data_IF_852488993706
#
_entry.id   IF_852488993706
#
_cell.length_a   1.000
_cell.length_b   1.000
_cell.length_c   1.000
_cell.angle_alpha   90.00
_cell.angle_beta   90.00
_cell.angle_gamma   90.00
#
_symmetry.space_group_name_H-M   'P 1'
#
loop_
_entity.id
_entity.type
_entity.pdbx_description
1 polymer ?
#
# COMPACT_ATOMS: atom_id res chain seq x y z
N UNK A 1 -16.28 -20.30 -7.45
CA UNK A 1 -15.27 -20.91 -7.01
C UNK A 1 -16.04 -21.13 -5.49
N UNK A 2 -17.22 -19.92 -4.42
CA UNK A 2 -17.95 -20.34 -3.73
C UNK A 2 -19.27 -21.21 -3.89
N UNK A 3 -19.85 -21.08 -4.63
CA UNK A 3 -20.94 -22.14 -5.42
C UNK A 3 -20.31 -23.75 -5.45
N UNK A 4 -19.10 -23.64 -5.87
CA UNK A 4 -18.33 -25.32 -5.81
C UNK A 4 -17.36 -25.46 -4.75
N UNK A 5 -17.09 -24.89 -3.64
CA UNK A 5 -16.57 -24.98 -2.41
C UNK A 5 -15.19 -25.16 -2.31
N UNK A 6 -14.94 -24.94 -3.53
CA UNK A 6 -13.49 -25.13 -4.18
C UNK A 6 -12.24 -24.11 -4.05
N UNK A 7 -11.28 -24.00 -2.93
CA UNK A 7 -10.13 -23.70 -2.68
C UNK A 7 -9.22 -23.26 -3.72
N UNK A 8 -8.97 -24.17 -4.14
CA UNK A 8 -7.82 -23.89 -5.84
C UNK A 8 -8.30 -22.71 -6.46
N UNK A 9 -10.04 -23.05 -7.02
CA UNK A 9 -10.54 -22.21 -7.83
C UNK A 9 -10.84 -20.52 -6.78
N UNK A 10 -10.49 -20.80 -5.65
CA UNK A 10 -11.08 -19.32 -5.13
C UNK A 10 -9.23 -18.72 -5.17
N UNK A 11 -8.31 -19.19 -4.81
CA UNK A 11 -6.74 -18.73 -5.07
C UNK A 11 -6.79 -18.42 -6.38
N UNK A 12 -6.62 -19.22 -7.07
CA UNK A 12 -7.12 -18.36 -8.93
C UNK A 12 -7.51 -17.46 -8.94
N UNK A 13 -8.95 -17.38 -8.59
CA UNK A 13 -9.63 -16.13 -8.61
C UNK A 13 -9.18 -14.63 -8.28
N UNK A 14 -8.25 -15.39 -6.89
CA UNK A 14 -7.88 -13.94 -6.02
C UNK A 14 -6.83 -13.54 -6.96
N UNK A 15 -6.31 -14.35 -7.97
CA UNK A 15 -5.10 -13.66 -8.60
C UNK A 15 -5.64 -12.33 -9.43
N UNK A 16 -6.98 -12.35 -9.98
CA UNK A 16 -7.75 -11.23 -10.43
C UNK A 16 -7.77 -9.86 -9.79
N UNK A 17 -8.39 -10.16 -8.40
CA UNK A 17 -8.25 -9.03 -7.35
C UNK A 17 -7.00 -8.81 -6.68
N UNK A 18 -6.25 -9.42 -6.98
CA UNK A 18 -4.46 -8.73 -7.03
C UNK A 18 -4.31 -8.24 -8.08
N UNK A 19 -4.41 -8.27 -9.64
CA UNK A 19 -4.23 -7.45 -10.69
C UNK A 19 -5.13 -5.80 -10.39
N UNK A 20 -6.31 -6.30 -10.00
CA UNK A 20 -6.81 -5.02 -9.91
C UNK A 20 -6.55 -4.26 -8.77
N UNK A 21 -5.96 -4.59 -6.96
CA UNK A 21 -4.86 -3.89 -6.41
C UNK A 21 -3.62 -3.42 -6.90
N UNK A 22 -2.69 -4.42 -7.90
CA UNK A 22 -1.75 -3.53 -8.72
C UNK A 22 -1.87 -2.42 -9.19
N UNK A 23 -3.38 -2.08 -10.57
CA UNK A 23 -3.62 -1.40 -11.17
C UNK A 23 -3.86 -0.12 -10.45
N UNK A 24 -4.68 -0.38 -8.83
CA UNK A 24 -5.22 0.64 -8.21
C UNK A 24 -4.08 1.43 -7.85
N UNK A 25 -2.68 0.90 -7.19
CA UNK A 25 -1.88 1.18 -6.77
C UNK A 25 -1.12 2.17 -8.11
N UNK A 26 -1.01 1.35 -9.00
CA UNK A 26 -0.54 2.02 -10.04
C UNK A 26 -1.14 3.60 -10.77
N UNK A 27 -2.32 3.19 -10.49
CA UNK A 27 -3.02 4.70 -10.77
C UNK A 27 -2.21 5.75 -9.99
N UNK A 28 -1.71 5.69 -8.85
CA UNK A 28 -1.06 6.62 -8.09
C UNK A 28 0.32 7.30 -9.10
N UNK A 29 0.97 6.70 -9.91
CA UNK A 29 2.07 7.28 -10.82
C UNK A 29 1.22 8.07 -12.12
N UNK A 30 0.01 7.40 -12.29
CA UNK A 30 -0.37 8.16 -13.77
C UNK A 30 -1.08 9.47 -13.35
N UNK A 31 -0.93 9.58 -11.72
CA UNK A 31 -1.04 11.33 -11.00
C UNK A 31 -0.34 11.74 -11.36
N UNK A 32 1.22 11.43 -11.32
CA UNK A 32 2.34 12.10 -10.95
C UNK A 32 2.84 12.45 -12.16
N UNK A 33 2.74 11.79 -13.76
CA UNK A 33 3.19 11.98 -15.18
C UNK A 33 3.15 13.38 -15.40
N UNK A 34 1.97 14.01 -15.38
CA UNK A 34 1.62 14.61 -15.67
C UNK A 34 1.30 15.63 -14.69
N UNK A 35 1.81 15.51 -13.49
CA UNK A 35 1.91 16.29 -12.00
C UNK A 35 3.26 17.44 -12.41
N UNK A 36 2.56 18.75 -11.79
CA UNK A 36 4.06 19.70 -11.92
C UNK A 36 4.50 19.23 -10.68
N UNK A 37 6.32 19.64 -10.99
CA UNK A 37 7.13 19.18 -9.98
C UNK A 37 6.67 19.24 -8.46
N UNK A 38 5.93 20.82 -8.11
CA UNK A 38 5.80 21.34 -7.42
C UNK A 38 4.79 20.82 -6.24
N UNK A 39 3.99 20.03 -7.01
CA UNK A 39 2.68 19.42 -6.81
C UNK A 39 2.60 17.87 -6.99
N UNK A 40 3.43 17.42 -7.46
CA UNK A 40 3.63 15.84 -7.53
C UNK A 40 2.97 14.56 -6.09
N UNK A 41 4.09 14.89 -5.20
CA UNK A 41 3.40 14.54 -4.12
C UNK A 41 2.00 14.40 -3.39
N UNK A 42 1.30 15.15 -3.44
CA UNK A 42 -0.38 16.03 -3.43
C UNK A 42 -1.17 14.82 -4.71
N UNK A 43 -0.45 15.80 -5.83
CA UNK A 43 -1.48 14.89 -6.65
C UNK A 43 -1.65 13.29 -6.63
N UNK A 44 -0.39 12.54 -6.20
CA UNK A 44 -0.14 11.13 -5.82
C UNK A 44 -1.08 11.12 -4.68
N UNK A 45 -0.84 11.68 -3.66
CA UNK A 45 -1.59 11.48 -2.81
C UNK A 45 -3.20 11.29 -2.37
N UNK A 46 -3.68 12.74 -3.57
CA UNK A 46 -5.29 12.31 -3.55
C UNK A 46 -5.82 11.13 -3.79
N UNK A 47 -5.06 10.23 -4.99
CA UNK A 47 -5.21 9.24 -5.59
C UNK A 47 -5.35 8.21 -4.54
N UNK A 48 -4.21 8.74 -3.54
CA UNK A 48 -4.35 7.11 -2.23
C UNK A 48 -5.18 7.35 -1.33
N UNK A 49 -5.61 8.66 -1.08
CA UNK A 49 -6.95 9.04 -0.40
C UNK A 49 -8.05 8.81 -0.67
N UNK A 50 -8.40 8.68 -2.36
CA UNK A 50 -9.40 8.33 -3.09
C UNK A 50 -9.96 6.62 -2.42
N UNK A 51 -8.68 6.14 -2.41
CA UNK A 51 -8.81 4.61 -1.51
C UNK A 51 -10.00 4.45 -0.19
N UNK A 52 -9.83 5.77 0.71
CA UNK A 52 -10.08 5.65 1.52
C UNK A 52 -11.92 5.53 1.05
N UNK A 53 -12.77 6.05 0.29
CA UNK A 53 -14.00 6.06 0.24
C UNK A 53 -14.42 4.82 0.09
N UNK A 54 -13.29 3.74 -0.74
CA UNK A 54 -13.88 2.30 -1.05
C UNK A 54 -13.42 1.52 -0.31
N UNK A 55 -12.45 1.90 1.29
CA UNK A 55 -12.20 1.22 1.99
C UNK A 55 -13.09 1.27 3.44
N UNK A 56 -14.09 2.10 3.36
CA UNK A 56 -15.10 2.82 4.43
C UNK A 56 -16.40 2.29 3.74
N UNK A 57 -17.20 2.44 2.14
CA UNK A 57 -17.91 1.90 1.71
C UNK A 57 -17.96 0.23 1.45
N UNK A 58 -16.46 -0.47 1.24
CA UNK A 58 -16.61 -1.66 1.00
C UNK A 58 -16.95 -2.88 2.29
N UNK A 59 -16.71 -2.52 3.35
CA UNK A 59 -17.64 -3.82 4.59
C UNK A 59 -18.74 -3.32 4.58
N UNK A 60 -19.45 -1.98 4.82
CA UNK A 60 -20.56 -1.23 4.75
C UNK A 60 -21.97 -1.79 3.81
N UNK A 61 -21.03 -2.37 2.53
CA UNK A 61 -21.79 -2.59 1.44
C UNK A 61 -21.86 -4.11 1.30
N UNK A 62 -20.81 -4.65 1.93
CA UNK A 62 -20.92 -6.45 1.93
C UNK A 62 -22.44 -7.13 2.32
N UNK A 63 -22.83 -6.97 3.48
CA UNK A 63 -24.15 -7.30 3.63
C UNK A 63 -25.09 -7.08 2.72
N UNK A 64 -25.38 -6.02 2.70
CA UNK A 64 -26.49 -5.45 1.56
C UNK A 64 -26.15 -6.29 0.06
N UNK A 65 -25.10 -6.74 0.00
CA UNK A 65 -24.97 -7.24 -1.42
C UNK A 65 -24.75 -9.01 -1.22
N UNK A 66 -24.80 -9.34 0.12
CA UNK A 66 -24.58 -11.05 0.01
C UNK A 66 -26.69 -10.91 -0.24
N UNK A 67 -27.41 -10.31 0.28
CA UNK A 67 -29.13 -10.38 0.68
C UNK A 67 -29.22 -10.12 -0.56
N UNK A 68 -28.44 -8.84 -1.11
CA UNK A 68 -28.72 -9.14 -3.12
C UNK A 68 -29.08 -10.57 -3.76
N UNK A 69 -27.69 -10.98 -3.63
CA UNK A 69 -27.37 -12.43 -4.23
C UNK A 69 -28.26 -13.58 -3.97
N UNK A 70 -29.31 -13.28 -2.53
CA UNK A 70 -29.79 -14.31 -1.87
C UNK A 70 -30.96 -14.40 -2.76
N UNK A 71 -31.42 -12.72 -2.77
CA UNK A 71 -32.75 -12.34 -3.34
C UNK A 71 -32.68 -13.20 -4.74
N UNK A 72 -31.62 -13.37 -5.43
CA UNK A 72 -31.55 -14.02 -7.01
C UNK A 72 -31.19 -15.47 -6.70
N UNK A 73 -31.45 -15.84 -5.37
CA UNK A 73 -31.03 -17.44 -5.31
C UNK A 73 -29.59 -18.03 -4.95
N UNK A 74 -28.85 -16.64 -5.49
CA UNK A 74 -27.63 -17.10 -4.91
C UNK A 74 -26.92 -17.05 -3.59
N UNK A 75 -25.88 -17.72 -3.97
CA UNK A 75 -24.84 -17.85 -2.24
C UNK A 75 -24.66 -16.28 -1.26
N UNK A 76 -24.97 -16.13 -0.72
CA UNK A 76 -25.07 -15.06 0.03
C UNK A 76 -23.46 -14.00 -0.11
N UNK A 77 -22.47 -15.37 0.49
CA UNK A 77 -21.31 -15.22 -0.09
C UNK A 77 -20.54 -14.74 -1.05
N UNK A 78 -21.33 -14.69 -1.97
CA UNK A 78 -20.38 -14.47 -3.49
C UNK A 78 -21.21 -12.87 -3.99
N UNK A 79 -22.18 -12.42 -2.52
CA UNK A 79 -22.66 -11.03 -3.31
C UNK A 79 -21.08 -9.68 -2.77
N UNK A 80 -20.70 -9.91 -2.10
CA UNK A 80 -19.28 -8.88 -1.88
C UNK A 80 -18.41 -8.81 -3.32
N UNK A 81 -17.98 -10.35 -3.55
CA UNK A 81 -17.43 -10.60 -4.84
C UNK A 81 -18.21 -9.87 -5.61
N UNK A 82 -19.53 -10.20 -6.27
CA UNK A 82 -19.86 -9.69 -7.83
C UNK A 82 -19.92 -7.92 -7.40
N UNK A 83 -20.33 -7.56 -6.05
CA UNK A 83 -20.13 -5.84 -6.33
C UNK A 83 -18.56 -5.65 -6.48
N UNK A 84 -17.88 -6.15 -6.28
CA UNK A 84 -16.03 -5.32 -6.28
C UNK A 84 -15.75 -5.99 -8.05
N UNK A 85 -16.49 -7.09 -8.55
CA UNK A 85 -16.81 -7.51 -10.36
C UNK A 85 -17.28 -5.91 -11.03
N UNK A 86 -18.25 -5.65 -10.67
CA UNK A 86 -19.06 -4.42 -10.56
C UNK A 86 -18.75 -3.15 -10.97
N UNK A 87 -18.06 -3.03 -10.09
CA UNK A 87 -17.07 -1.69 -8.97
C UNK A 87 -15.85 -1.67 -9.82
N UNK A 88 -15.01 -2.59 -9.81
CA UNK A 88 -13.44 -2.59 -11.13
C UNK A 88 -14.19 -2.38 -12.44
N UNK A 89 -15.42 -3.29 -12.55
CA UNK A 89 -15.42 -2.86 -14.88
C UNK A 89 -15.93 -1.56 -14.41
N UNK A 90 -16.63 -1.13 -13.55
CA UNK A 90 -17.07 0.51 -14.26
C UNK A 90 -15.88 1.38 -13.56
N UNK A 91 -15.08 1.17 -13.05
CA UNK A 91 -13.58 1.92 -12.94
C UNK A 91 -12.41 1.61 -14.10
N UNK A 92 -12.50 0.50 -14.35
CA UNK A 92 -12.00 0.22 -15.93
C UNK A 92 -12.35 0.94 -16.92
N UNK A 93 -13.71 0.48 -16.94
CA UNK A 93 -14.87 1.86 -18.37
C UNK A 93 -14.63 3.49 -17.92
N UNK A 94 -14.42 3.59 -17.03
CA UNK A 94 -13.65 5.58 -16.13
C UNK A 94 -12.40 5.46 -17.11
N UNK A 95 -11.67 4.75 -16.42
CA UNK A 95 -10.06 5.03 -17.19
C UNK A 95 -10.26 4.68 -18.45
N UNK A 96 -10.65 3.90 -18.87
CA UNK A 96 -10.72 3.84 -20.35
C UNK A 96 -11.18 4.64 -20.54
N UNK A 97 -12.23 5.66 -21.02
CA UNK A 97 -13.16 6.42 -21.41
C UNK A 97 -12.34 7.41 -21.07
N UNK A 98 -12.02 8.13 -19.80
CA UNK A 98 -11.80 9.08 -19.19
C UNK A 98 -10.34 10.18 -19.28
N UNK A 99 -9.27 8.72 -19.84
CA UNK A 99 -7.41 9.01 -19.85
C UNK A 99 -6.80 9.03 -20.85
N UNK A 100 -7.85 9.83 -21.99
CA UNK A 100 -8.08 10.20 -23.16
C UNK A 100 -7.32 11.55 -23.44
N UNK A 101 -6.72 11.58 -24.34
CA UNK A 101 -5.27 11.27 -24.67
C UNK A 101 -4.50 10.59 -23.32
N UNK A 102 -3.39 9.58 -23.37
CA UNK A 102 -2.44 9.30 -22.61
C UNK A 102 -1.73 9.97 -21.84
N UNK A 103 -1.91 10.37 -20.38
CA UNK A 103 -1.10 11.26 -20.01
C UNK A 103 0.24 10.92 -19.61
N UNK A 104 0.99 9.58 -19.64
CA UNK A 104 2.07 9.34 -20.12
C UNK A 104 2.76 9.41 -21.58
N UNK A 105 1.75 9.78 -22.78
CA UNK A 105 2.09 10.11 -23.88
C UNK A 105 2.12 11.61 -24.35
N UNK A 106 1.11 12.21 -23.38
CA UNK A 106 1.57 13.94 -23.55
C UNK A 106 2.66 14.19 -22.76
N UNK A 107 3.23 13.43 -21.55
CA UNK A 107 4.28 13.39 -21.33
C UNK A 107 5.93 13.21 -21.38
N UNK A 108 5.76 12.34 -22.32
CA UNK A 108 7.25 12.20 -23.24
C UNK A 108 6.95 12.66 -24.59
N UNK A 109 6.29 13.32 -24.75
CA UNK A 109 5.58 14.18 -26.27
C UNK A 109 5.45 13.05 -27.28
N UNK A 110 4.50 13.97 -28.08
CA UNK A 110 3.91 13.05 -29.79
C UNK A 110 5.08 11.92 -30.28
N UNK A 111 6.29 11.78 -29.98
CA UNK A 111 7.12 11.09 -30.41
C UNK A 111 7.91 10.31 -29.75
N UNK A 112 7.13 8.78 -29.00
CA UNK A 112 7.96 8.14 -28.07
C UNK A 112 7.03 6.62 -28.44
N UNK A 113 7.44 5.78 -29.69
CA UNK A 113 7.39 4.50 -30.21
C UNK A 113 6.95 3.59 -28.86
N UNK A 114 6.17 2.26 -28.99
CA UNK A 114 5.76 1.05 -28.20
C UNK A 114 7.00 0.91 -27.80
N UNK A 115 7.90 1.83 -27.22
CA UNK A 115 9.26 0.97 -26.60
C UNK A 115 8.76 -0.25 -25.46
N UNK A 116 9.30 -1.11 -26.22
CA UNK A 116 9.28 -2.71 -24.98
C UNK A 116 9.87 -2.50 -23.98
N UNK A 117 9.36 -2.67 -23.05
CA UNK A 117 9.49 -2.95 -21.58
C UNK A 117 11.07 -3.44 -21.61
N UNK A 118 11.96 -2.75 -20.48
CA UNK A 118 13.17 -3.10 -20.82
C UNK A 118 13.70 -2.86 -19.17
N UNK A 119 13.73 -4.03 -18.81
CA UNK A 119 13.80 -4.28 -17.12
C UNK A 119 15.23 -4.12 -17.09
N UNK A 120 16.07 -4.57 -17.53
CA UNK A 120 17.10 -4.37 -17.30
C UNK A 120 17.82 -3.09 -17.47
N UNK A 121 17.42 -1.69 -18.27
CA UNK A 121 17.57 -0.81 -18.06
C UNK A 121 16.65 -0.24 -16.96
N UNK A 122 15.56 -0.52 -16.77
CA UNK A 122 15.55 -0.05 -15.60
C UNK A 122 15.97 -0.13 -14.09
N UNK A 123 16.45 -1.69 -14.04
CA UNK A 123 17.51 -1.92 -12.80
C UNK A 123 18.23 -0.97 -12.45
N UNK A 124 19.17 -0.74 -14.17
CA UNK A 124 20.51 -0.34 -13.75
C UNK A 124 20.29 1.35 -13.70
N UNK A 125 19.08 1.86 -14.08
CA UNK A 125 18.71 3.28 -14.20
C UNK A 125 18.40 3.39 -12.23
N UNK A 126 17.85 2.37 -11.77
CA UNK A 126 17.54 1.92 -10.22
C UNK A 126 19.09 1.91 -9.30
N UNK A 127 20.08 1.43 -9.93
CA UNK A 127 21.17 0.83 -9.14
C UNK A 127 21.75 2.23 -8.82
N UNK A 128 21.78 3.15 -10.72
CA UNK A 128 22.79 4.31 -10.64
C UNK A 128 22.35 5.24 -9.77
N UNK A 129 21.09 5.63 -9.61
CA UNK A 129 20.19 6.73 -8.75
C UNK A 129 20.67 6.48 -6.96
N UNK A 130 21.08 6.89 -6.38
CA UNK A 130 21.01 6.83 -4.76
C UNK A 130 19.69 7.64 -4.13
N UNK A 131 18.88 8.48 -4.77
CA UNK A 131 17.91 8.79 -4.25
C UNK A 131 16.49 7.94 -4.81
N UNK A 132 16.84 6.86 -6.17
CA UNK A 132 15.87 5.82 -6.29
C UNK A 132 16.13 4.62 -5.52
N UNK A 133 17.20 4.48 -5.23
CA UNK A 133 17.37 3.35 -3.90
C UNK A 133 17.21 3.45 -2.76
N UNK A 134 17.26 4.52 -2.30
CA UNK A 134 16.37 5.33 -1.34
C UNK A 134 14.89 5.02 -0.64
N UNK A 135 14.34 5.26 -2.40
CA UNK A 135 12.86 5.32 -1.94
C UNK A 135 12.25 4.20 -2.80
N UNK A 136 12.73 3.22 -3.29
CA UNK A 136 12.78 2.04 -3.13
C UNK A 136 12.70 1.47 -1.66
N UNK A 137 13.81 1.02 -1.30
CA UNK A 137 13.77 0.78 -0.23
C UNK A 137 13.10 1.03 1.05
N UNK A 138 12.83 2.31 0.76
CA UNK A 138 11.49 2.82 1.94
C UNK A 138 10.30 2.11 1.40
N UNK A 139 9.73 2.07 0.40
CA UNK A 139 8.44 1.49 -0.41
C UNK A 139 8.32 -0.16 0.15
N UNK A 140 9.38 -0.46 -0.03
CA UNK A 140 9.45 -1.79 0.23
C UNK A 140 9.35 -2.38 1.17
N UNK A 141 10.45 -1.76 2.34
CA UNK A 141 10.16 -2.21 3.60
C UNK A 141 9.23 -1.94 4.50
N UNK A 142 8.35 -0.75 3.99
CA UNK A 142 7.58 -0.12 4.65
C UNK A 142 6.16 -0.62 4.09
N UNK A 143 5.82 -1.48 3.40
CA UNK A 143 5.14 -2.42 2.74
C UNK A 143 5.05 -3.90 3.46
N UNK A 144 6.53 -4.10 3.15
CA UNK A 144 6.92 -5.72 3.87
C UNK A 144 6.29 -5.36 5.60
N UNK A 145 6.60 -4.52 6.39
CA UNK A 145 6.32 -4.45 7.49
C UNK A 145 4.85 -4.33 8.20
N UNK A 146 4.41 -3.72 7.05
CA UNK A 146 2.68 -2.88 6.83
C UNK A 146 2.19 -4.61 6.64
N UNK A 147 1.98 -5.17 5.57
CA UNK A 147 1.70 -6.64 5.86
C UNK A 147 1.92 -7.32 6.77
N UNK A 148 3.26 -7.97 7.19
CA UNK A 148 3.26 -8.30 7.99
C UNK A 148 2.76 -8.09 9.72
N UNK A 149 2.99 -7.04 9.82
CA UNK A 149 1.79 -6.34 11.32
C UNK A 149 0.48 -7.08 10.95
N UNK A 150 0.15 -6.79 9.90
CA UNK A 150 -1.57 -6.49 9.72
C UNK A 150 -2.10 -7.62 9.36
N UNK A 151 -1.16 -8.78 8.81
CA UNK A 151 -2.09 -9.96 8.93
C UNK A 151 -1.98 -10.63 10.10
N UNK A 152 -1.47 -10.52 11.10
CA UNK A 152 -1.21 -11.14 12.37
C UNK A 152 -1.89 -10.37 13.27
N UNK A 153 -2.32 -9.32 13.89
CA UNK A 153 -2.95 -8.26 14.39
C UNK A 153 -4.35 -9.05 14.85
N UNK A 154 -5.39 -9.10 13.66
CA UNK A 154 -6.53 -9.52 13.84
C UNK A 154 -6.53 -11.11 14.64
N UNK A 155 -5.60 -11.79 14.05
CA UNK A 155 -5.50 -13.10 14.90
C UNK A 155 -4.89 -13.18 16.67
N UNK A 156 -4.44 -12.24 16.67
CA UNK A 156 -3.52 -11.73 17.95
C UNK A 156 -4.66 -11.41 18.85
N UNK A 157 -5.54 -10.23 18.49
CA UNK A 157 -6.74 -9.37 18.71
C UNK A 157 -7.60 -10.54 19.15
N UNK A 158 -8.20 -11.96 18.49
CA UNK A 158 -9.16 -12.84 18.66
C UNK A 158 -8.66 -13.65 19.91
N UNK A 159 -7.26 -13.92 19.94
CA UNK A 159 -6.49 -14.95 20.74
C UNK A 159 -6.82 -14.05 21.63
N UNK A 160 -6.45 -13.21 22.22
CA UNK A 160 -7.09 -11.88 23.62
C UNK A 160 -8.12 -11.72 23.60
N UNK A 161 -9.28 -12.23 23.10
CA UNK A 161 -10.83 -12.59 23.73
C UNK A 161 -11.30 -11.11 23.12
N UNK A 162 -10.87 -10.18 22.28
CA UNK A 162 -11.50 -9.02 21.61
C UNK A 162 -12.53 -9.08 20.61
N UNK A 163 -13.75 -8.62 20.73
CA UNK A 163 -14.46 -8.39 20.07
C UNK A 163 -14.72 -7.93 18.75
N UNK A 164 -15.32 -9.05 17.53
CA UNK A 164 -15.22 -8.20 16.48
C UNK A 164 -15.31 -7.41 16.01
N UNK A 165 -16.05 -6.37 17.06
CA UNK A 165 -16.38 -5.10 16.94
C UNK A 165 -15.03 -4.35 17.45
N UNK A 166 -14.36 -4.53 18.01
CA UNK A 166 -13.00 -4.10 18.75
C UNK A 166 -11.65 -3.97 17.53
N UNK A 167 -12.27 -5.33 16.72
CA UNK A 167 -10.74 -6.11 15.92
C UNK A 167 -11.59 -4.93 14.72
N UNK A 168 -12.75 -4.11 14.04
CA UNK A 168 -12.68 -3.62 13.33
C UNK A 168 -12.59 -1.86 13.05
N UNK A 169 -12.67 -1.58 14.73
CA UNK A 169 -12.20 -0.03 14.85
C UNK A 169 -10.78 -0.20 15.06
N UNK A 170 -10.10 -1.40 15.64
CA UNK A 170 -8.26 -1.32 15.20
C UNK A 170 -8.04 -1.10 13.68
N UNK A 171 -8.93 -1.79 12.80
CA UNK A 171 -8.57 -1.99 11.66
C UNK A 171 -8.80 -0.80 10.69
N UNK A 172 -10.04 0.24 11.14
CA UNK A 172 -10.23 1.12 10.79
C UNK A 172 -9.43 2.43 10.81
N UNK A 173 -8.97 2.61 12.52
CA UNK A 173 -8.19 3.54 12.87
C UNK A 173 -6.76 3.76 11.94
N UNK A 174 -6.63 2.07 11.67
CA UNK A 174 -5.16 1.85 10.67
C UNK A 174 -5.21 2.22 9.02
N UNK A 175 -6.48 2.08 8.40
CA UNK A 175 -6.89 1.91 7.34
C UNK A 175 -7.15 3.79 7.13
N UNK A 176 -7.54 4.37 8.18
CA UNK A 176 -7.57 6.00 8.38
C UNK A 176 -6.10 6.63 8.80
N UNK A 177 -5.07 5.99 9.21
CA UNK A 177 -3.60 6.16 8.91
C UNK A 177 -3.01 5.90 7.73
N UNK A 178 -3.32 5.26 6.99
CA UNK A 178 -3.47 4.82 5.53
C UNK A 178 -3.35 5.47 4.69
N UNK A 179 -4.73 5.77 4.30
CA UNK A 179 -5.87 6.62 3.36
C UNK A 179 -5.71 8.24 3.48
N UNK A 180 -6.62 7.73 4.60
CA UNK A 180 -7.34 9.42 5.24
C UNK A 180 -6.41 10.66 5.26
N UNK A 181 -5.12 10.37 5.78
CA UNK A 181 -3.73 11.04 5.98
C UNK A 181 -3.05 11.52 4.89
N UNK A 182 -3.48 11.01 4.04
CA UNK A 182 -2.26 11.01 2.45
C UNK A 182 -1.99 12.06 1.76
N UNK A 183 -3.39 12.83 1.96
CA UNK A 183 -3.49 14.49 1.20
C UNK A 183 -2.18 15.48 2.00
N UNK A 184 -2.92 15.42 3.30
CA UNK A 184 -1.78 16.00 4.39
C UNK A 184 0.15 15.81 3.99
N UNK A 185 0.22 14.19 4.05
CA UNK A 185 1.81 13.82 3.57
C UNK A 185 1.88 14.30 2.59
N UNK A 186 1.31 14.01 1.29
CA UNK A 186 1.67 14.74 0.09
C UNK A 186 1.69 16.12 -0.08
N UNK A 187 1.16 17.17 0.40
CA UNK A 187 1.51 18.36 1.15
C UNK A 187 2.77 18.24 1.77
N UNK A 188 3.11 18.03 2.75
CA UNK A 188 4.17 18.07 3.45
C UNK A 188 5.25 17.56 2.75
N UNK A 189 5.33 16.13 1.84
CA UNK A 189 6.52 16.10 1.06
C UNK A 189 6.52 17.19 -0.11
N UNK A 190 5.78 17.76 -0.45
CA UNK A 190 5.84 18.86 -1.54
C UNK A 190 6.48 20.14 -0.93
N UNK A 191 6.65 20.66 0.29
CA UNK A 191 7.18 21.73 1.15
C UNK A 191 8.04 21.39 1.86
N UNK A 192 8.66 19.92 2.41
CA UNK A 192 9.48 19.84 3.62
C UNK A 192 10.42 18.83 2.75
N UNK A 193 10.51 18.34 1.69
CA UNK A 193 10.90 17.18 1.19
C UNK A 193 10.58 16.04 1.24
N UNK A 194 10.81 15.18 -0.01
CA UNK A 194 10.41 13.81 0.04
C UNK A 194 11.86 12.96 0.83
N UNK A 195 12.63 12.87 0.96
CA UNK A 195 13.21 12.51 2.14
C UNK A 195 13.33 12.63 3.50
N UNK A 196 13.22 13.99 4.23
CA UNK A 196 12.58 14.08 5.24
C UNK A 196 11.36 13.43 5.75
N UNK A 197 10.15 13.90 4.73
CA UNK A 197 9.01 12.74 5.09
C UNK A 197 9.32 11.33 5.10
N UNK A 198 10.30 10.31 4.01
CA UNK A 198 10.44 9.52 4.18
C UNK A 198 11.21 8.80 5.56
N UNK A 199 11.53 9.82 5.81
CA UNK A 199 12.53 9.34 6.91
C UNK A 199 11.38 9.22 8.52
N UNK A 200 10.47 10.53 8.73
CA UNK A 200 9.72 10.44 9.21
C UNK A 200 8.68 9.20 9.50
N UNK A 201 8.08 8.58 8.16
CA UNK A 201 7.52 7.44 7.88
C UNK A 201 8.44 6.43 8.55
N UNK A 202 9.17 6.08 8.43
CA UNK A 202 10.80 5.43 8.61
C UNK A 202 10.13 5.17 10.40
N UNK A 203 10.72 6.90 11.09
CA UNK A 203 10.45 6.60 13.05
C UNK A 203 9.19 6.55 13.38
N UNK A 204 7.83 6.60 12.24
CA UNK A 204 6.34 5.86 12.68
C UNK A 204 6.85 4.77 12.41
N UNK A 205 6.89 3.96 11.43
CA UNK A 205 6.90 2.80 11.72
C UNK A 205 7.96 1.85 12.90
N UNK A 206 8.99 2.49 13.22
CA UNK A 206 9.76 1.82 14.54
C UNK A 206 8.88 2.15 15.98
N UNK A 207 8.12 3.17 16.18
CA UNK A 207 7.41 3.24 16.93
C UNK A 207 6.22 2.82 17.02
N UNK A 208 5.89 2.46 15.45
CA UNK A 208 4.79 1.59 15.59
C UNK A 208 5.05 0.01 16.05
N UNK A 209 6.06 -0.39 15.78
CA UNK A 209 6.56 -1.84 15.92
C UNK A 209 7.13 -1.65 17.58
N UNK A 210 7.63 -0.42 18.20
CA UNK A 210 7.83 -0.75 19.58
C UNK A 210 6.49 -0.27 20.40
N UNK A 211 5.45 0.20 19.94
CA UNK A 211 4.07 0.37 20.93
C UNK A 211 3.50 -0.95 20.29
N UNK A 212 3.50 -1.57 19.24
CA UNK A 212 2.79 -3.21 18.97
C UNK A 212 3.16 -4.42 19.88
N UNK A 213 5.02 -4.05 20.10
CA UNK A 213 5.78 -5.25 20.90
C UNK A 213 5.22 -5.17 21.90
N UNK A 214 5.09 -3.90 23.12
CA UNK A 214 4.80 -4.04 23.89
C UNK A 214 2.84 -3.61 24.72
N UNK A 215 2.36 -4.01 23.62
CA UNK A 215 0.52 -3.94 24.01
C UNK A 215 0.17 -5.74 24.06
N UNK A 216 -0.24 -5.96 25.53
CA UNK A 216 -1.10 -6.91 25.97
C UNK A 216 -1.93 -7.33 24.66
N UNK A 217 -2.34 -8.46 24.86
CA UNK A 217 -3.43 -9.10 23.86
C UNK A 217 -4.85 -8.08 24.00
N UNK A 218 -5.09 -8.32 25.46
CA UNK A 218 -6.40 -7.36 25.79
C UNK A 218 -6.23 -5.67 25.44
N UNK A 219 -4.73 -5.31 24.96
CA UNK A 219 -4.12 -3.96 24.96
C UNK A 219 -5.06 -3.00 23.63
N UNK A 220 -6.28 -3.48 23.19
CA UNK A 220 -7.18 -2.82 21.91
C UNK A 220 -6.75 -0.96 21.63
N UNK A 221 -6.47 -0.42 22.81
CA UNK A 221 -6.22 0.70 22.40
C UNK A 221 -4.71 1.10 22.03
N UNK A 222 -4.11 0.38 22.75
CA UNK A 222 -2.40 0.81 22.46
C UNK A 222 -2.59 -0.19 21.08
N UNK A 223 -2.85 -0.71 20.47
CA UNK A 223 -2.84 -1.70 19.61
C UNK A 223 -3.15 -1.16 18.42
N UNK A 224 -4.59 -0.27 18.45
CA UNK A 224 -4.94 1.11 17.85
C UNK A 224 -3.90 2.11 17.93
N UNK A 225 -3.12 2.66 18.37
CA UNK A 225 -2.16 3.29 18.63
C UNK A 225 -1.21 3.35 17.79
N UNK A 226 -0.48 1.83 17.58
CA UNK A 226 0.52 1.00 16.97
C UNK A 226 0.37 1.40 15.55
N UNK A 227 -1.04 0.35 15.65
CA UNK A 227 -1.42 0.76 14.18
C UNK A 227 -2.16 1.44 13.08
N UNK A 228 -2.12 2.23 14.10
CA UNK A 228 -2.62 3.70 12.98
C UNK A 228 -1.17 4.37 12.70
N UNK A 229 0.02 4.20 13.63
CA UNK A 229 1.61 4.60 13.39
C UNK A 229 1.76 3.95 12.22
N UNK A 230 1.37 2.63 12.01
CA UNK A 230 1.84 1.86 10.74
C UNK A 230 1.32 2.22 9.68
N UNK A 231 -0.21 2.64 9.78
CA UNK A 231 -0.88 3.18 8.63
C UNK A 231 -0.18 4.54 8.10
N UNK A 232 -0.01 5.40 9.28
CA UNK A 232 1.00 6.53 8.68
C UNK A 232 1.87 6.52 8.42
N UNK A 233 2.63 5.69 8.57
CA UNK A 233 4.08 5.56 8.40
C UNK A 233 4.53 4.92 6.65
N UNK A 234 3.14 3.97 6.67
CA UNK A 234 3.23 3.25 5.52
C UNK A 234 2.63 4.61 3.96
N UNK A 235 1.71 5.04 4.75
CA UNK A 235 1.45 6.41 4.09
C UNK A 235 2.62 7.06 3.22
N UNK A 236 3.44 7.68 4.80
CA UNK A 236 4.54 8.57 4.31
C UNK A 236 5.43 8.05 3.36
N UNK A 237 5.85 6.78 3.82
CA UNK A 237 6.77 5.87 2.68
C UNK A 237 6.28 5.64 0.80
N UNK A 238 4.46 5.11 1.17
CA UNK A 238 4.15 5.04 -0.41
C UNK A 238 4.75 6.10 -1.08
N UNK A 239 3.73 7.44 -0.23
CA UNK A 239 3.60 8.78 -1.21
C UNK A 239 5.01 9.80 -1.63
N UNK A 240 5.91 9.91 -0.33
CA UNK A 240 7.18 10.20 -0.34
C UNK A 240 7.95 9.46 -1.37
N UNK A 241 7.98 8.36 -1.13
CA UNK A 241 9.18 7.11 -1.79
C UNK A 241 8.46 7.47 -2.83
N UNK A 242 7.15 6.95 -3.86
CA UNK A 242 7.00 7.29 -4.97
C UNK A 242 7.09 8.41 -6.14
N UNK A 243 6.68 9.60 -5.51
CA UNK A 243 7.46 11.10 -6.16
C UNK A 243 8.65 10.83 -5.88
N UNK A 244 9.44 10.60 -5.32
CA UNK A 244 11.03 10.44 -5.17
C UNK A 244 11.37 9.74 -6.15
N UNK A 245 10.78 8.49 -6.38
CA UNK A 245 11.44 7.36 -7.49
C UNK A 245 11.44 7.91 -8.34
N UNK A 246 9.94 8.35 -8.72
CA UNK A 246 9.62 9.18 -9.76
C UNK A 246 10.37 10.62 -10.33
N UNK A 247 10.75 11.56 -9.64
CA UNK A 247 11.76 12.55 -9.67
C UNK A 247 12.98 11.85 -10.20
N UNK A 248 13.60 10.90 -9.90
CA UNK A 248 15.37 10.19 -9.90
C UNK A 248 15.39 9.60 -10.78
N UNK A 249 14.56 9.44 -11.78
CA UNK A 249 14.99 8.26 -12.84
C UNK A 249 14.41 9.33 -14.02
N UNK A 250 14.89 9.16 -15.39
CA UNK A 250 14.31 9.70 -16.65
C UNK A 250 13.71 9.42 -17.18
N UNK A 251 12.32 10.28 -17.39
CA UNK A 251 11.10 10.14 -18.22
C UNK A 251 10.61 9.18 -19.07
N UNK A 252 11.58 8.36 -19.88
CA UNK A 252 12.04 6.91 -20.50
C UNK A 252 11.65 5.91 -20.28
N UNK A 253 12.07 5.90 -18.97
CA UNK A 253 12.61 4.27 -18.32
C UNK A 253 11.71 4.55 -16.73
N UNK A 254 10.62 5.39 -16.79
CA UNK A 254 9.70 6.04 -15.63
C UNK A 254 9.08 4.88 -15.37
N UNK A 255 7.82 4.31 -16.44
CA UNK A 255 7.34 3.02 -16.03
C UNK A 255 7.53 1.80 -15.67
N UNK A 256 8.21 1.72 -16.69
CA UNK A 256 9.60 -0.01 -16.03
C UNK A 256 9.78 0.24 -14.60
N UNK A 257 10.34 1.33 -14.30
CA UNK A 257 10.97 1.60 -12.81
C UNK A 257 9.96 1.58 -11.89
N UNK A 258 8.85 2.00 -11.98
CA UNK A 258 7.67 2.15 -11.05
C UNK A 258 6.68 0.92 -11.09
N UNK A 259 7.01 -0.08 -12.47
CA UNK A 259 6.34 -1.27 -12.17
C UNK A 259 7.55 -2.52 -11.41
N UNK A 260 8.54 -2.31 -11.94
CA UNK A 260 9.56 -2.97 -10.56
C UNK A 260 9.24 -2.53 -8.90
N UNK A 261 8.85 -1.41 -9.20
CA UNK A 261 8.71 -0.67 -7.67
C UNK A 261 7.72 -1.10 -7.25
N UNK A 262 6.20 -2.11 -8.02
CA UNK A 262 5.68 -1.87 -7.51
C UNK A 262 5.62 -3.90 -7.54
N UNK A 263 6.39 -4.39 -8.50
CA UNK A 263 6.96 -5.90 -8.04
C UNK A 263 7.35 -6.14 -6.87
N UNK A 264 8.40 -4.81 -6.39
CA UNK A 264 9.33 -5.12 -5.34
C UNK A 264 8.77 -5.14 -4.43
N UNK A 265 7.26 -4.38 -4.42
CA UNK A 265 6.82 -3.95 -2.74
C UNK A 265 5.86 -5.04 -2.66
N UNK A 266 5.17 -5.86 -3.87
CA UNK A 266 3.87 -6.57 -3.50
C UNK A 266 4.75 -7.81 -3.42
N UNK A 267 6.00 -8.35 -3.94
CA UNK A 267 6.73 -9.13 -3.38
C UNK A 267 7.15 -8.78 -2.11
N UNK A 268 7.51 -7.93 -1.07
CA UNK A 268 7.75 -7.87 -0.19
C UNK A 268 6.69 -8.04 0.94
N UNK A 269 5.64 -7.45 0.67
CA UNK A 269 3.89 -7.79 0.97
C UNK A 269 3.45 -9.18 1.26
N UNK A 270 4.08 -9.97 0.14
CA UNK A 270 4.02 -11.27 0.28
C UNK A 270 4.72 -12.12 1.26
N UNK A 271 6.34 -11.57 0.81
CA UNK A 271 6.85 -12.27 2.42
C UNK A 271 6.76 -11.91 3.24
N UNK A 272 6.43 -10.50 3.75
CA UNK A 272 6.01 -9.92 5.07
C UNK A 272 5.07 -11.03 5.56
N UNK A 273 3.99 -11.19 4.89
CA UNK A 273 2.67 -12.35 5.43
C UNK A 273 3.07 -13.37 5.69
N UNK A 274 4.20 -14.11 4.93
CA UNK A 274 4.24 -15.48 5.09
C UNK A 274 5.68 -15.67 6.35
N UNK A 275 5.88 -14.43 6.53
CA UNK A 275 7.16 -14.80 7.67
C UNK A 275 6.25 -14.53 8.65
N UNK A 276 5.57 -13.48 9.19
CA UNK A 276 4.46 -13.19 10.21
C UNK A 276 3.80 -13.82 10.50
N UNK A 277 3.41 -14.95 9.80
CA UNK A 277 2.45 -16.35 10.04
C UNK A 277 3.52 -17.07 10.88
N UNK A 278 4.55 -17.27 10.24
CA UNK A 278 5.78 -18.41 10.75
C UNK A 278 6.14 -17.78 11.89
N UNK A 279 6.88 -16.61 12.06
CA UNK A 279 7.03 -15.57 13.39
C UNK A 279 5.80 -15.77 14.91
N UNK A 280 4.88 -15.53 14.47
CA UNK A 280 3.28 -15.73 15.04
C UNK A 280 3.35 -16.87 16.12
N UNK A 281 3.47 -18.35 14.99
CA UNK A 281 2.83 -19.64 15.44
C UNK A 281 4.54 -20.16 15.98
N UNK A 282 5.82 -19.74 15.64
CA UNK A 282 7.05 -20.14 16.69
C UNK A 282 7.27 -19.26 17.58
N UNK A 283 6.94 -18.42 17.76
CA UNK A 283 7.22 -17.12 19.03
C UNK A 283 5.89 -16.56 19.57
N UNK A 284 5.64 -15.17 18.90
CA UNK A 284 4.70 -14.28 19.31
C UNK A 284 4.61 -13.22 18.59
N UNK A 285 3.59 -12.44 18.49
CA UNK A 285 3.19 -11.03 17.68
C UNK A 285 4.04 -10.06 18.15
N UNK A 286 4.54 -9.54 19.71
CA UNK A 286 5.59 -9.10 20.15
C UNK A 286 6.69 -9.24 19.58
N UNK A 287 7.32 -10.68 19.02
CA UNK A 287 8.77 -10.99 18.33
C UNK A 287 8.60 -10.29 17.15
N UNK A 288 7.35 -10.39 16.23
CA UNK A 288 6.62 -9.52 15.48
C UNK A 288 7.12 -8.56 15.14
N UNK A 289 6.50 -7.93 16.28
CA UNK A 289 6.58 -6.22 16.28
C UNK A 289 7.98 -5.59 16.68
N UNK A 290 9.31 -6.28 17.25
CA UNK A 290 10.13 -6.19 17.57
C UNK A 290 11.02 -6.34 15.79
N UNK A 291 10.65 -7.21 15.62
CA UNK A 291 10.92 -7.67 14.10
C UNK A 291 10.92 -6.66 13.34
N UNK A 292 10.23 -5.80 13.53
CA UNK A 292 9.75 -4.51 12.69
C UNK A 292 11.01 -3.37 12.77
N UNK A 293 11.05 -3.50 14.02
CA UNK A 293 11.67 -1.94 14.60
C UNK A 293 13.12 -2.53 14.37
N UNK A 294 13.79 -3.56 14.56
CA UNK A 294 14.67 -4.27 14.03
C UNK A 294 15.32 -4.03 12.41
N UNK A 295 14.24 -4.37 11.54
CA UNK A 295 14.22 -4.10 10.05
C UNK A 295 14.18 -2.76 9.53
N UNK A 296 13.33 -1.98 10.24
CA UNK A 296 13.46 -0.38 9.73
C UNK A 296 14.15 0.46 10.70
N UNK A 297 14.66 0.53 11.50
CA UNK A 297 16.01 1.29 12.32
C UNK A 297 17.05 1.57 11.24
N UNK A 298 17.45 0.70 10.97
CA UNK A 298 18.84 0.59 9.66
C UNK A 298 18.18 2.10 9.09
N UNK A 299 17.36 1.73 7.70
CA UNK A 299 16.67 2.41 6.90
C UNK A 299 16.67 4.03 7.67
N UNK A 300 15.89 4.11 8.65
CA UNK A 300 15.95 5.31 9.21
C UNK A 300 17.07 6.05 9.27
N UNK A 301 18.38 5.14 9.96
CA UNK A 301 19.07 5.85 10.08
C UNK A 301 19.82 6.58 9.15
N UNK A 302 19.81 5.57 7.65
CA UNK A 302 20.09 5.92 6.29
C UNK A 302 19.44 7.15 5.72
N UNK A 303 18.14 7.24 6.26
CA UNK A 303 17.08 8.26 5.58
C UNK A 303 17.37 9.63 6.21
N UNK A 304 17.65 9.56 7.89
CA UNK A 304 18.35 10.55 8.28
C UNK A 304 19.41 11.29 8.14
N UNK A 305 20.77 10.31 7.90
CA UNK A 305 21.72 10.60 7.02
C UNK A 305 21.74 11.59 5.79
N UNK A 306 20.42 10.61 5.01
CA UNK A 306 21.07 11.93 3.83
C UNK A 306 19.50 13.04 3.92
N UNK A 307 18.81 13.56 4.63
CA UNK A 307 18.64 14.67 4.79
C UNK A 307 19.39 15.13 5.35
N UNK A 308 20.17 15.30 6.46
CA UNK A 308 21.39 16.41 6.78
C UNK A 308 22.45 16.82 5.24
N UNK A 309 22.54 15.92 4.68
CA UNK A 309 22.99 16.00 3.45
C UNK A 309 22.72 16.54 1.92
N UNK A 310 21.14 16.79 1.94
CA UNK A 310 20.33 17.46 1.00
C UNK A 310 20.18 18.83 1.74
#
# INVERSE_FOLDING_TARGET
>A
ATALASAALLIVALAAFGGATTAGLAARYAATDLALPDRRARDLSVVVWATTIGSVAGPNLAEPAGRLTELFGGPGDAGPYLLSAVAFGAAALVVWAGLRPDPLVLARGAVASLARTDLAAAWASLRASGPARLALGGIVLSHLVMVGLMSMTPVHMDHGGASLRVVGIVISLHIAGMFALSPLIGWVADHAGRVPVLAAGALLLVAAGAVSASAPSTGAVQLSVGLTLLGAGWSCALVAGSALLTESVPVAVRPDVQGLSDLAMNSGGALGGVLAGATVALASYSVLALATVVLVAPFLVVAVARVRTA
#
